data_IF_315247980829
#
_entry.id   IF_315247980829
#
_cell.length_a   1.000
_cell.length_b   1.000
_cell.length_c   1.000
_cell.angle_alpha   90.00
_cell.angle_beta   90.00
_cell.angle_gamma   90.00
#
_symmetry.space_group_name_H-M   'P 1'
#
loop_
_entity.id
_entity.type
_entity.pdbx_description
1 polymer ?
#
# COMPACT_ATOMS: atom_id res chain seq x y z
N UNK A 1 32.49 -13.91 -49.84
CA UNK A 1 32.45 -15.08 -48.82
C UNK A 1 32.23 -14.07 -47.96
N UNK A 2 30.50 -14.54 -48.07
CA UNK A 2 29.34 -14.42 -46.55
C UNK A 2 29.56 -14.59 -45.80
N UNK A 3 30.07 -14.55 -44.62
CA UNK A 3 29.63 -14.94 -42.85
C UNK A 3 27.84 -14.51 -42.78
N UNK A 4 27.41 -15.50 -42.76
CA UNK A 4 26.02 -15.56 -42.08
C UNK A 4 26.60 -16.17 -40.77
N UNK A 5 26.35 -14.98 -40.08
CA UNK A 5 26.55 -15.51 -38.85
C UNK A 5 25.00 -15.75 -38.04
N UNK A 6 24.64 -17.29 -38.13
CA UNK A 6 23.21 -17.48 -37.41
C UNK A 6 23.46 -16.78 -36.08
N UNK A 7 22.58 -16.02 -36.32
CA UNK A 7 22.15 -15.99 -34.56
C UNK A 7 21.30 -16.56 -33.80
N UNK A 8 22.00 -17.55 -33.34
CA UNK A 8 21.36 -18.65 -32.20
C UNK A 8 20.93 -17.93 -31.48
N UNK A 9 19.36 -17.78 -31.47
CA UNK A 9 18.21 -17.67 -30.13
C UNK A 9 18.40 -19.09 -29.18
N UNK A 10 19.24 -19.19 -28.31
CA UNK A 10 19.06 -20.36 -27.35
C UNK A 10 18.09 -20.44 -26.78
N UNK A 11 16.96 -20.07 -26.30
CA UNK A 11 15.42 -20.31 -26.03
C UNK A 11 15.93 -21.73 -24.99
N UNK A 12 16.71 -21.88 -24.44
CA UNK A 12 16.68 -22.60 -23.19
C UNK A 12 15.74 -23.48 -22.81
N UNK A 13 14.58 -24.00 -22.69
CA UNK A 13 13.50 -24.46 -22.21
C UNK A 13 14.03 -24.82 -20.82
N UNK A 14 14.38 -23.61 -19.38
CA UNK A 14 14.29 -23.39 -17.97
C UNK A 14 13.06 -25.21 -17.52
N UNK A 15 14.17 -25.94 -17.10
CA UNK A 15 13.40 -26.99 -16.32
C UNK A 15 12.84 -26.40 -15.20
N UNK A 16 11.44 -26.35 -15.21
CA UNK A 16 10.91 -25.55 -13.88
C UNK A 16 11.19 -26.16 -12.95
N UNK A 17 10.74 -27.74 -12.96
CA UNK A 17 11.03 -28.50 -11.83
C UNK A 17 12.61 -28.75 -11.35
N UNK A 18 14.04 -28.30 -11.93
CA UNK A 18 15.20 -28.45 -11.46
C UNK A 18 15.62 -27.08 -10.65
N UNK A 19 16.20 -27.70 -9.79
CA UNK A 19 16.39 -26.95 -8.47
C UNK A 19 17.90 -26.52 -8.56
N UNK A 20 18.70 -26.60 -9.56
CA UNK A 20 20.20 -25.65 -9.85
C UNK A 20 19.80 -25.52 -11.12
N UNK A 21 19.91 -24.10 -11.37
CA UNK A 21 19.07 -23.43 -12.51
C UNK A 21 20.04 -22.45 -12.93
N UNK A 22 21.52 -22.64 -12.07
CA UNK A 22 22.65 -21.82 -12.35
C UNK A 22 23.53 -22.45 -11.99
N UNK A 23 25.11 -22.27 -13.12
CA UNK A 23 26.15 -23.01 -12.24
C UNK A 23 26.52 -22.01 -11.15
N UNK A 24 26.98 -23.40 -9.76
CA UNK A 24 26.69 -23.09 -8.69
C UNK A 24 25.89 -22.84 -7.77
N UNK A 25 24.83 -22.97 -9.07
CA UNK A 25 23.31 -22.23 -7.81
C UNK A 25 23.42 -23.93 -6.40
N UNK A 26 23.14 -23.31 -5.26
CA UNK A 26 23.15 -23.93 -4.15
C UNK A 26 22.00 -23.46 -3.66
N UNK A 27 20.63 -23.05 -4.42
CA UNK A 27 19.43 -22.85 -4.04
C UNK A 27 18.90 -24.27 -4.17
N UNK A 28 17.76 -24.13 -2.64
CA UNK A 28 16.73 -25.46 -2.31
C UNK A 28 15.26 -25.13 -3.25
N UNK A 29 15.32 -24.25 -4.08
CA UNK A 29 14.20 -23.47 -4.63
C UNK A 29 14.00 -24.28 -6.05
N UNK A 30 13.26 -24.73 -6.43
CA UNK A 30 12.62 -24.57 -8.12
C UNK A 30 11.95 -22.93 -8.53
N UNK A 31 12.31 -22.71 -9.65
CA UNK A 31 12.06 -21.97 -10.82
C UNK A 31 10.96 -21.07 -10.24
N UNK A 32 9.50 -21.87 -10.39
CA UNK A 32 8.37 -21.08 -9.81
C UNK A 32 8.63 -20.37 -8.50
N UNK A 33 9.17 -21.30 -7.43
CA UNK A 33 8.91 -20.75 -5.86
C UNK A 33 10.26 -19.74 -6.24
N UNK A 34 10.86 -19.32 -6.54
CA UNK A 34 11.93 -18.31 -7.02
C UNK A 34 11.29 -17.62 -7.38
N UNK A 35 10.44 -17.10 -8.08
CA UNK A 35 9.79 -15.96 -9.17
C UNK A 35 8.85 -15.91 -7.80
N UNK A 36 7.88 -16.22 -7.25
CA UNK A 36 7.00 -16.12 -6.38
C UNK A 36 7.93 -15.55 -4.99
N UNK A 37 8.79 -16.04 -4.40
CA UNK A 37 9.91 -15.36 -3.64
C UNK A 37 10.33 -14.00 -3.82
N UNK A 38 10.52 -14.05 -5.04
CA UNK A 38 11.35 -12.57 -5.76
C UNK A 38 9.98 -11.73 -5.59
N UNK A 39 8.91 -11.91 -5.95
CA UNK A 39 7.85 -11.22 -6.48
C UNK A 39 7.38 -10.86 -4.34
N UNK A 40 7.22 -11.96 -4.08
CA UNK A 40 6.94 -11.25 -2.04
C UNK A 40 7.74 -10.23 -1.76
N UNK A 41 8.90 -10.40 -2.34
CA UNK A 41 9.96 -9.68 -1.40
C UNK A 41 10.42 -7.77 -2.31
N UNK A 42 9.94 -8.54 -3.54
CA UNK A 42 9.53 -7.00 -4.21
C UNK A 42 8.23 -6.46 -3.83
N UNK A 43 7.49 -6.84 -3.85
CA UNK A 43 5.47 -6.43 -3.50
C UNK A 43 5.30 -6.31 -1.75
N UNK A 44 4.45 -5.59 -1.14
CA UNK A 44 3.53 -5.45 -0.06
C UNK A 44 2.83 -6.40 0.25
N UNK A 45 2.51 -6.59 -0.65
CA UNK A 45 1.57 -8.32 -0.77
C UNK A 45 1.80 -8.88 -2.39
N UNK A 46 0.77 -10.06 -2.04
CA UNK A 46 0.80 -11.16 -3.57
C UNK A 46 -1.03 -11.58 -2.87
N UNK A 47 -1.67 -11.49 -3.81
CA UNK A 47 -3.04 -11.91 -4.02
C UNK A 47 -3.75 -12.19 -4.84
N UNK A 48 -4.31 -13.60 -4.95
CA UNK A 48 -5.00 -14.12 -6.08
C UNK A 48 -5.59 -13.40 -6.96
N UNK A 49 -5.92 -12.53 -6.95
CA UNK A 49 -6.45 -11.41 -7.71
C UNK A 49 -5.90 -10.87 -9.03
N UNK A 50 -4.60 -10.42 -8.30
CA UNK A 50 -3.49 -9.46 -9.21
C UNK A 50 -1.50 -10.25 -9.58
N UNK A 51 -1.99 -11.22 -8.43
CA UNK A 51 -0.62 -11.95 -8.70
C UNK A 51 -0.74 -13.62 -8.92
N UNK A 52 -2.25 -14.03 -9.55
CA UNK A 52 -2.53 -15.60 -9.16
C UNK A 52 -1.61 -16.48 -9.16
N UNK A 53 -0.80 -16.76 -9.58
CA UNK A 53 0.25 -17.99 -9.83
C UNK A 53 1.44 -18.13 -8.78
N UNK A 54 1.37 -16.60 -8.44
CA UNK A 54 2.47 -16.27 -7.57
C UNK A 54 1.97 -16.60 -5.97
N UNK A 55 0.68 -16.20 -5.61
CA UNK A 55 -0.03 -16.75 -4.65
C UNK A 55 -0.33 -18.17 -4.69
N UNK A 56 -0.68 -19.21 -5.29
CA UNK A 56 -0.68 -20.27 -5.35
C UNK A 56 0.38 -20.89 -5.38
N UNK A 57 1.15 -20.85 -5.45
CA UNK A 57 2.74 -21.39 -5.58
C UNK A 57 3.23 -21.10 -3.94
N UNK A 58 2.79 -19.66 -3.31
CA UNK A 58 3.01 -19.31 -1.88
C UNK A 58 2.02 -20.21 -0.72
N UNK A 59 1.07 -20.58 -1.42
CA UNK A 59 0.14 -21.17 -0.79
C UNK A 59 0.64 -22.91 -0.48
N UNK A 60 0.72 -23.21 -1.45
CA UNK A 60 1.47 -24.34 -1.48
C UNK A 60 2.69 -25.01 -1.60
N UNK A 61 3.37 -23.96 -1.04
CA UNK A 61 4.86 -24.41 -0.82
C UNK A 61 5.35 -23.34 0.49
N UNK A 62 4.12 -23.18 0.83
CA UNK A 62 4.18 -22.15 2.34
C UNK A 62 5.57 -22.45 3.23
N UNK A 63 5.50 -23.97 4.07
CA UNK A 63 6.68 -23.60 4.75
C UNK A 63 7.71 -23.65 4.10
N UNK A 64 8.24 -24.01 3.19
CA UNK A 64 9.62 -24.05 2.29
C UNK A 64 9.89 -22.56 2.31
N UNK A 65 9.11 -21.58 1.04
CA UNK A 65 8.92 -20.38 1.17
C UNK A 65 9.29 -19.52 2.63
N UNK A 66 8.55 -19.75 3.81
CA UNK A 66 8.60 -19.65 5.35
C UNK A 66 10.17 -19.73 5.27
N UNK A 67 10.40 -20.78 5.04
CA UNK A 67 12.05 -21.17 5.91
C UNK A 67 13.10 -19.76 4.94
N UNK A 68 12.92 -20.00 3.90
CA UNK A 68 13.53 -18.87 2.93
C UNK A 68 13.61 -17.30 3.82
N UNK A 69 12.29 -17.03 3.63
CA UNK A 69 11.99 -15.69 4.72
C UNK A 69 12.90 -15.40 5.73
N UNK A 70 12.64 -16.93 6.98
CA UNK A 70 13.03 -16.82 8.26
C UNK A 70 14.72 -16.17 8.45
N UNK A 71 15.38 -16.95 7.25
CA UNK A 71 17.12 -16.30 6.92
C UNK A 71 17.06 -15.41 6.38
N UNK A 72 15.89 -14.55 6.33
CA UNK A 72 15.76 -12.72 6.13
C UNK A 72 14.84 -11.79 7.13
N UNK A 73 15.35 -12.79 8.48
CA UNK A 73 14.13 -12.27 9.66
C UNK A 73 13.15 -12.10 9.30
N UNK A 74 12.45 -12.44 8.20
CA UNK A 74 10.88 -12.21 7.75
C UNK A 74 9.73 -13.39 7.91
N UNK A 75 8.70 -13.20 8.20
CA UNK A 75 7.69 -13.97 8.28
C UNK A 75 6.61 -14.21 7.37
N UNK A 76 6.58 -15.11 6.59
CA UNK A 76 5.26 -14.99 5.86
C UNK A 76 3.57 -15.33 6.42
N UNK A 77 3.20 -14.34 6.34
CA UNK A 77 1.64 -14.73 6.46
C UNK A 77 0.70 -14.85 5.29
N UNK A 78 -0.68 -16.00 5.63
CA UNK A 78 -1.16 -16.21 4.69
C UNK A 78 -2.90 -16.09 5.14
N UNK A 79 -3.31 -14.76 4.78
CA UNK A 79 -5.13 -15.42 4.84
C UNK A 79 -5.33 -15.92 3.69
N UNK A 80 -5.77 -16.82 3.79
CA UNK A 80 -6.84 -18.23 3.01
C UNK A 80 -8.06 -17.41 2.58
N UNK A 81 -8.70 -16.89 3.39
CA UNK A 81 -10.41 -16.46 3.05
C UNK A 81 -10.54 -15.53 2.67
N UNK A 82 -9.45 -14.54 2.30
CA UNK A 82 -9.06 -13.20 1.50
C UNK A 82 -8.21 -13.52 0.37
N UNK A 83 -7.47 -14.75 0.14
CA UNK A 83 -6.68 -14.68 -0.72
C UNK A 83 -5.60 -14.06 -0.78
N UNK A 84 -4.84 -13.87 -0.02
CA UNK A 84 -3.72 -12.60 0.50
C UNK A 84 -2.58 -13.09 1.12
N UNK A 85 -1.75 -12.72 0.35
CA UNK A 85 -0.12 -13.35 1.26
C UNK A 85 0.69 -12.10 1.08
N UNK A 86 1.36 -11.78 2.34
CA UNK A 86 2.79 -10.62 2.66
C UNK A 86 3.71 -11.37 3.98
N UNK A 87 4.56 -10.10 3.34
CA UNK A 87 5.81 -10.13 4.56
C UNK A 87 5.76 -9.53 5.67
N UNK A 88 6.42 -9.87 7.12
CA UNK A 88 6.57 -9.48 7.81
C UNK A 88 7.77 -9.68 8.60
N UNK A 89 7.96 -8.56 9.67
CA UNK A 89 9.26 -8.17 10.39
C UNK A 89 8.97 -9.49 11.37
N UNK A 90 10.32 -10.52 11.75
CA UNK A 90 9.91 -11.40 12.50
C UNK A 90 10.74 -10.66 14.00
N UNK A 91 10.34 -11.08 15.16
CA UNK A 91 10.00 -10.66 16.38
C UNK A 91 10.68 -11.25 17.10
N UNK A 92 12.00 -11.03 17.78
CA UNK A 92 13.05 -11.83 18.54
C UNK A 92 11.77 -12.22 20.00
N UNK A 93 12.14 -13.30 20.53
CA UNK A 93 11.52 -13.52 21.93
C UNK A 93 11.97 -12.90 23.12
N UNK A 94 13.15 -12.63 22.85
CA UNK A 94 14.01 -12.20 24.16
C UNK A 94 13.35 -10.50 24.05
N UNK A 95 13.20 -9.63 23.20
CA UNK A 95 13.56 -8.28 23.03
C UNK A 95 14.18 -7.77 21.82
N UNK A 96 14.44 -6.51 21.61
CA UNK A 96 15.31 -6.33 20.82
C UNK A 96 14.58 -5.81 19.46
N UNK A 97 15.42 -5.82 18.43
CA UNK A 97 15.09 -5.61 16.79
C UNK A 97 16.01 -6.10 15.89
N UNK A 98 15.51 -7.66 14.88
CA UNK A 98 16.31 -7.43 14.20
C UNK A 98 16.82 -6.82 12.84
N UNK A 99 17.75 -6.76 11.96
CA UNK A 99 18.72 -5.95 10.93
C UNK A 99 16.76 -6.52 10.10
N UNK A 100 16.33 -5.22 9.64
CA UNK A 100 14.95 -5.53 8.14
C UNK A 100 15.77 -4.99 6.99
N UNK A 101 15.27 -6.01 6.52
CA UNK A 101 14.74 -5.22 4.89
C UNK A 101 13.34 -4.96 4.40
N UNK A 102 12.51 -4.76 5.26
CA UNK A 102 11.58 -4.03 4.91
C UNK A 102 11.62 -2.44 5.13
N UNK A 103 11.42 -1.90 4.24
CA UNK A 103 11.36 -0.18 4.20
C UNK A 103 10.35 0.04 4.27
N UNK A 104 10.19 0.86 5.44
CA UNK A 104 8.98 1.41 6.24
C UNK A 104 8.68 2.75 5.23
N UNK A 105 8.05 2.61 4.13
CA UNK A 105 7.63 3.53 3.06
C UNK A 105 5.98 3.79 4.08
N UNK A 106 6.28 5.26 4.74
CA UNK A 106 5.14 5.42 5.21
C UNK A 106 4.03 6.00 4.35
N UNK A 107 2.67 5.89 4.84
CA UNK A 107 1.89 6.32 3.72
C UNK A 107 1.36 7.93 3.89
N UNK A 108 1.56 8.76 2.80
CA UNK A 108 1.00 9.70 2.98
C UNK A 108 -0.54 10.40 3.60
N UNK A 109 -0.40 11.47 4.08
CA UNK A 109 -1.57 11.88 4.59
C UNK A 109 -3.19 11.59 3.88
N UNK A 110 -2.28 11.58 2.57
CA UNK A 110 -4.01 11.82 1.62
C UNK A 110 -4.15 9.92 1.34
N UNK A 111 -2.70 9.77 1.30
CA UNK A 111 -2.68 7.97 1.00
C UNK A 111 -4.01 7.48 2.45
N UNK A 112 -2.90 7.66 3.25
CA UNK A 112 -3.70 7.45 4.52
C UNK A 112 -5.49 7.79 4.24
N UNK A 113 -5.92 9.11 4.25
CA UNK A 113 -7.51 8.80 3.87
C UNK A 113 -8.05 7.99 2.74
N UNK A 114 -7.26 8.06 1.80
CA UNK A 114 -7.86 6.63 0.99
C UNK A 114 -7.73 5.50 1.59
N UNK A 115 -7.29 5.05 2.16
CA UNK A 115 -7.05 3.75 2.76
C UNK A 115 -7.63 3.28 4.06
N UNK A 116 -8.27 4.18 4.60
CA UNK A 116 -9.28 4.24 5.68
C UNK A 116 -11.01 4.40 4.59
N UNK A 117 -10.99 5.24 3.52
CA UNK A 117 -11.99 4.87 3.05
C UNK A 117 -12.40 3.95 2.19
N UNK A 118 -11.50 2.83 1.67
CA UNK A 118 -10.95 1.83 1.21
C UNK A 118 -11.40 0.63 2.39
N UNK A 119 -10.94 0.70 3.38
CA UNK A 119 -11.27 -0.42 4.49
C UNK A 119 -12.90 0.00 4.79
N UNK A 120 -13.40 0.88 5.40
CA UNK A 120 -14.74 0.87 5.65
C UNK A 120 -15.66 0.47 4.66
N UNK A 121 -15.18 1.21 3.26
CA UNK A 121 -16.43 0.44 1.96
C UNK A 121 -16.19 -1.06 1.77
N UNK A 122 -14.82 -1.82 2.16
CA UNK A 122 -14.40 -3.39 1.95
C UNK A 122 -15.19 -3.91 3.23
N UNK A 123 -15.34 -3.05 4.35
CA UNK A 123 -16.08 -3.77 5.34
C UNK A 123 -17.54 -3.73 5.18
N UNK A 124 -18.17 -2.92 5.13
CA UNK A 124 -19.76 -2.13 4.68
C UNK A 124 -20.23 -3.30 3.99
N UNK A 125 -19.31 -3.35 2.37
CA UNK A 125 -20.04 -4.52 1.56
C UNK A 125 -19.69 -6.08 1.99
N UNK A 126 -18.77 -6.53 2.48
CA UNK A 126 -18.94 -8.04 3.00
C UNK A 126 -20.22 -8.07 4.36
N UNK A 127 -20.17 -6.87 5.23
CA UNK A 127 -21.34 -6.99 6.00
C UNK A 127 -22.69 -7.06 5.02
N UNK A 128 -22.83 -6.65 4.22
CA UNK A 128 -24.28 -6.73 3.07
C UNK A 128 -24.08 -8.32 2.25
N UNK A 129 -22.95 -8.96 2.74
CA UNK A 129 -23.10 -9.95 1.43
C UNK A 129 -21.76 -9.88 0.35
N UNK A 130 -21.46 -8.99 -0.06
CA UNK A 130 -20.78 -8.14 -1.27
C UNK A 130 -19.80 -9.47 -1.63
N UNK A 131 -19.57 -9.93 -1.99
CA UNK A 131 -18.17 -10.57 -2.74
C UNK A 131 -17.31 -10.24 -3.76
N UNK A 132 -17.78 -8.59 -3.84
CA UNK A 132 -16.63 -7.90 -4.40
C UNK A 132 -16.90 -6.31 -4.15
N UNK A 133 -16.18 -5.43 -3.53
CA UNK A 133 -16.37 -4.13 -3.40
C UNK A 133 -16.28 -3.55 -4.04
N UNK A 134 -16.74 -2.69 -4.59
CA UNK A 134 -16.06 -1.33 -6.20
C UNK A 134 -16.48 -0.09 -5.28
N UNK A 135 -15.54 1.13 -5.47
CA UNK A 135 -15.33 2.33 -5.59
C UNK A 135 -15.06 3.50 -6.57
N UNK A 136 -15.95 4.31 -6.72
CA UNK A 136 -15.50 5.29 -7.74
C UNK A 136 -14.29 6.28 -7.53
N UNK A 137 -13.32 6.98 -8.31
CA UNK A 137 -12.78 7.87 -8.22
C UNK A 137 -13.33 9.21 -7.36
N UNK A 138 -13.97 9.19 -8.00
CA UNK A 138 -14.59 10.42 -7.33
C UNK A 138 -15.10 10.50 -5.68
N UNK A 139 -15.84 9.63 -5.57
CA UNK A 139 -16.18 9.04 -4.15
C UNK A 139 -15.17 9.11 -3.63
N UNK A 140 -13.89 8.77 -3.83
CA UNK A 140 -12.64 8.27 -2.94
C UNK A 140 -12.10 10.07 -2.88
N UNK A 141 -12.07 11.11 -3.80
CA UNK A 141 -11.36 12.06 -4.09
C UNK A 141 -12.78 13.34 -3.01
N UNK A 142 -13.56 12.76 -2.86
CA UNK A 142 -15.01 13.85 -1.88
C UNK A 142 -14.44 13.31 -0.70
N UNK A 143 -14.44 11.80 -0.18
CA UNK A 143 -14.13 11.67 1.07
C UNK A 143 -12.68 12.26 1.32
N UNK A 144 -11.77 12.07 0.52
CA UNK A 144 -10.56 13.12 1.22
C UNK A 144 -10.54 14.83 1.68
N UNK A 145 -11.44 15.24 0.65
CA UNK A 145 -11.96 16.57 0.68
C UNK A 145 -12.52 16.68 1.66
N UNK A 146 -13.62 15.96 2.16
CA UNK A 146 -14.03 15.85 3.36
C UNK A 146 -13.19 16.44 4.62
N UNK A 147 -12.15 16.15 4.71
CA UNK A 147 -11.10 16.42 5.83
C UNK A 147 -10.20 17.29 5.39
N UNK A 148 -10.26 18.71 4.61
CA UNK A 148 -9.82 19.93 3.84
C UNK A 148 -10.07 20.88 5.48
N UNK A 149 -9.06 21.42 6.01
CA UNK A 149 -9.01 22.30 7.37
C UNK A 149 -9.58 23.13 6.29
N UNK A 150 -10.82 23.74 7.12
CA UNK A 150 -11.66 25.27 6.81
C UNK A 150 -11.17 26.80 6.33
N UNK A 151 -10.02 26.66 6.55
CA UNK A 151 -8.70 28.02 6.49
C UNK A 151 -7.94 27.65 5.17
N UNK A 152 -8.05 26.56 4.60
CA UNK A 152 -7.04 25.94 3.24
C UNK A 152 -7.84 27.01 2.67
N UNK A 153 -6.92 27.49 1.33
CA UNK A 153 -7.15 28.23 0.27
C UNK A 153 -6.53 27.84 -1.10
N UNK A 154 -5.86 26.45 -1.08
CA UNK A 154 -5.35 25.94 -2.21
C UNK A 154 -6.19 24.62 -2.59
N UNK A 155 -7.36 24.65 -2.93
CA UNK A 155 -8.18 23.94 -3.53
C UNK A 155 -7.91 23.20 -4.34
N UNK A 156 -7.05 23.57 -5.69
CA UNK A 156 -6.59 23.17 -6.87
C UNK A 156 -5.07 21.96 -6.31
N UNK A 157 -4.40 22.70 -5.35
CA UNK A 157 -3.12 21.44 -5.21
C UNK A 157 -3.53 20.46 -3.93
N UNK A 158 -4.90 20.22 -3.30
CA UNK A 158 -5.32 19.63 -2.72
C UNK A 158 -6.34 18.86 -3.62
N UNK A 159 -6.69 18.92 -4.54
CA UNK A 159 -7.56 17.82 -5.61
C UNK A 159 -6.36 17.31 -6.15
N UNK A 160 -4.88 18.09 -6.59
CA UNK A 160 -4.10 16.92 -6.73
C UNK A 160 -3.79 15.87 -5.73
N UNK A 161 -3.17 16.48 -4.94
CA UNK A 161 -2.53 15.44 -3.89
C UNK A 161 -3.40 14.19 -3.74
N UNK A 162 -5.11 14.54 -3.74
CA UNK A 162 -6.28 13.78 -3.82
C UNK A 162 -6.35 12.35 -4.89
N UNK A 163 -5.52 12.95 -6.38
CA UNK A 163 -5.68 12.01 -7.41
C UNK A 163 -4.35 11.47 -6.87
N UNK A 164 -3.13 12.24 -6.74
CA UNK A 164 -1.96 11.24 -6.83
C UNK A 164 -1.75 10.28 -6.05
N UNK A 165 -2.72 10.16 -4.59
CA UNK A 165 -2.93 9.43 -3.64
C UNK A 165 -3.96 8.20 -3.90
N UNK A 166 -4.66 8.44 -4.46
CA UNK A 166 -5.46 7.44 -5.64
C UNK A 166 -4.56 6.26 -6.48
N UNK A 167 -4.04 7.36 -7.13
CA UNK A 167 -2.88 6.49 -8.58
C UNK A 167 -1.65 5.85 -7.39
N UNK A 168 -1.39 6.43 -6.30
CA UNK A 168 -0.54 5.63 -5.59
C UNK A 168 -0.75 3.85 -4.61
N UNK A 169 -1.63 3.92 -4.50
CA UNK A 169 -2.61 3.51 -3.55
C UNK A 169 -2.97 2.11 -4.92
N UNK A 170 -3.51 2.43 -5.86
CA UNK A 170 -3.72 1.70 -7.18
C UNK A 170 -2.74 1.17 -7.50
N UNK A 171 -1.18 2.04 -7.97
CA UNK A 171 0.05 1.29 -8.44
C UNK A 171 0.12 0.25 -7.00
N UNK A 172 0.40 0.48 -6.16
CA UNK A 172 0.37 -0.40 -4.46
C UNK A 172 -0.44 -1.53 -4.65
N UNK A 173 -1.40 -2.18 -5.76
CA UNK A 173 -2.21 -3.05 -5.97
C UNK A 173 -3.62 -3.16 -5.27
N UNK A 174 -3.90 -2.08 -4.17
CA UNK A 174 -5.11 -2.06 -3.32
C UNK A 174 -6.55 -1.78 -3.95
N UNK A 175 -5.92 -0.85 -5.22
CA UNK A 175 -7.51 -0.69 -6.27
C UNK A 175 -6.79 -1.59 -7.43
N UNK A 176 -7.67 -2.11 -7.78
CA UNK A 176 -7.64 -3.00 -9.38
C UNK A 176 -9.20 -2.42 -10.11
N UNK A 177 -7.80 -1.65 -11.07
CA UNK A 177 -9.00 -1.37 -12.54
C UNK A 177 -10.26 -2.07 -13.15
N UNK A 178 -11.54 -1.36 -13.33
CA UNK A 178 -12.46 -2.03 -14.01
C UNK A 178 -11.73 -1.47 -15.37
N UNK A 179 -13.53 -1.88 -16.41
CA UNK A 179 -14.10 -2.42 -17.57
C UNK A 179 -13.90 -0.58 -17.90
N UNK A 180 -14.32 0.24 -16.28
CA UNK A 180 -14.54 1.76 -16.99
C UNK A 180 -13.44 2.29 -15.78
N UNK A 181 -12.73 3.48 -16.32
CA UNK A 181 -11.55 3.98 -16.22
C UNK A 181 -11.75 4.90 -14.71
N UNK A 182 -13.11 5.03 -14.37
CA UNK A 182 -13.21 5.78 -12.85
C UNK A 182 -13.85 4.71 -12.01
N UNK A 183 -13.57 3.83 -11.98
CA UNK A 183 -14.38 2.37 -10.88
C UNK A 183 -13.31 1.57 -10.96
N UNK A 184 -12.95 1.46 -9.43
CA UNK A 184 -12.20 0.59 -9.17
C UNK A 184 -12.94 -0.67 -8.24
N UNK A 185 -12.03 -2.11 -8.25
CA UNK A 185 -12.57 -3.15 -6.96
C UNK A 185 -11.10 -2.75 -6.23
N UNK A 186 -12.13 -2.98 -4.65
CA UNK A 186 -11.45 -2.43 -3.88
C UNK A 186 -10.38 -4.31 -3.47
N UNK A 187 -9.65 -4.13 -3.33
CA UNK A 187 -8.21 -5.24 -2.68
C UNK A 187 -8.58 -6.00 -1.81
N UNK A 188 -8.84 -7.31 -1.19
CA UNK A 188 -8.41 -7.69 0.12
C UNK A 188 -7.67 -7.69 0.98
N UNK A 189 -6.78 -7.45 0.02
CA UNK A 189 -5.00 -7.11 0.82
C UNK A 189 -5.59 -5.42 1.56
N UNK A 190 -6.52 -4.71 1.42
CA UNK A 190 -6.84 -3.33 2.30
C UNK A 190 -6.63 -4.10 3.78
N UNK A 191 -7.03 -5.20 4.19
CA UNK A 191 -7.76 -5.58 5.49
C UNK A 191 -6.40 -5.99 6.04
N UNK A 192 -5.45 -7.43 5.69
CA UNK A 192 -4.47 -7.11 6.71
C UNK A 192 -3.49 -5.99 6.71
N UNK A 193 -3.35 -5.52 5.82
CA UNK A 193 -2.22 -4.54 5.76
C UNK A 193 -2.46 -3.28 6.62
N UNK A 194 -3.57 -2.78 6.50
CA UNK A 194 -4.10 -2.06 8.03
C UNK A 194 -5.01 -2.34 9.34
N UNK A 195 -4.30 -2.82 9.69
CA UNK A 195 -5.37 -3.35 11.05
C UNK A 195 -5.91 -2.46 11.70
N UNK A 196 -7.23 -2.60 12.24
CA UNK A 196 -7.93 -1.56 12.52
C UNK A 196 -7.74 -0.70 13.59
N UNK A 197 -6.71 -1.39 14.80
CA UNK A 197 -6.25 -0.17 15.83
C UNK A 197 -5.41 0.78 14.88
N UNK A 198 -4.35 -0.08 13.69
CA UNK A 198 -3.54 1.42 13.40
C UNK A 198 -4.83 2.25 12.44
N UNK A 199 -5.79 1.93 11.64
CA UNK A 199 -6.25 2.57 10.99
C UNK A 199 -7.16 3.96 12.00
N UNK A 200 -7.88 3.45 13.60
CA UNK A 200 -8.34 4.43 14.41
C UNK A 200 -6.95 5.02 15.01
N UNK A 201 -5.58 4.76 15.17
CA UNK A 201 -4.78 5.70 15.83
C UNK A 201 -4.35 6.80 14.54
N UNK A 202 -4.36 6.22 12.90
CA UNK A 202 -4.32 7.03 12.16
C UNK A 202 -5.15 8.40 12.00
N UNK A 203 -6.36 7.70 11.55
CA UNK A 203 -7.50 8.92 12.03
C UNK A 203 -7.76 9.78 13.16
N UNK A 204 -7.30 9.46 14.35
CA UNK A 204 -7.08 10.27 15.13
C UNK A 204 -6.12 11.04 15.81
N UNK A 205 -5.23 11.10 15.17
CA UNK A 205 -3.96 11.54 14.85
C UNK A 205 -4.18 12.33 13.63
N UNK A 206 -4.77 12.43 12.20
CA UNK A 206 -5.53 13.25 11.11
C UNK A 206 -6.20 14.71 11.69
N UNK A 207 -7.25 14.40 12.72
CA UNK A 207 -8.59 15.07 13.13
C UNK A 207 -7.74 15.52 14.73
N UNK A 208 -6.53 14.76 14.48
CA UNK A 208 -5.68 16.32 15.95
C UNK A 208 -5.12 17.06 14.95
N UNK A 209 -4.24 16.70 14.22
CA UNK A 209 -3.81 17.65 13.41
C UNK A 209 -4.20 18.68 12.48
N UNK A 210 -5.86 18.55 12.16
CA UNK A 210 -6.22 19.36 11.54
C UNK A 210 -7.48 20.08 12.51
N UNK A 211 -7.22 19.50 14.10
CA UNK A 211 -7.98 20.27 15.48
C UNK A 211 -6.64 21.50 15.35
N UNK A 212 -5.13 21.11 16.10
CA UNK A 212 -4.53 21.81 16.18
C UNK A 212 -4.29 23.17 14.96
N UNK A 213 -3.98 23.14 13.78
CA UNK A 213 -3.59 24.04 12.90
C UNK A 213 -5.15 24.85 13.12
N UNK A 214 -6.40 24.52 13.54
CA UNK A 214 -7.56 25.71 13.61
C UNK A 214 -7.04 26.11 15.09
N UNK A 215 -6.32 26.14 15.52
CA UNK A 215 -5.93 26.63 17.53
C UNK A 215 -4.75 27.73 17.83
N UNK A 216 -4.28 27.75 16.20
CA UNK A 216 -2.92 28.40 16.29
C UNK A 216 -3.38 29.85 14.64
N UNK A 217 -4.75 29.63 14.40
CA UNK A 217 -5.24 31.14 13.79
C UNK A 217 -6.59 31.60 14.65
N UNK A 218 -5.93 31.91 15.70
CA UNK A 218 -7.26 32.91 16.35
C UNK A 218 -6.23 33.76 16.29
N UNK A 219 -6.72 35.03 16.19
CA UNK A 219 -6.22 36.97 16.16
C UNK A 219 -6.63 37.13 17.09
N UNK A 220 -5.13 38.00 17.93
CA UNK A 220 -5.37 38.32 19.21
C UNK A 220 -5.62 39.83 18.48
N UNK A 221 -7.21 40.14 18.38
CA UNK A 221 -7.67 41.22 18.60
C UNK A 221 -7.63 41.45 20.43
N UNK A 222 -6.32 42.07 20.52
CA UNK A 222 -6.83 43.39 21.35
C UNK A 222 -6.22 44.29 21.26
N UNK A 223 -7.28 45.29 21.42
CA UNK A 223 -7.21 46.38 21.26
C UNK A 223 -6.13 47.51 21.53
N UNK A 224 -5.64 48.41 21.12
CA UNK A 224 -5.21 49.89 21.06
C UNK A 224 -6.03 50.85 20.50
N UNK A 225 -6.91 51.44 20.51
CA UNK A 225 -7.22 52.56 20.77
C UNK A 225 -5.64 53.47 21.30
N UNK A 226 -4.87 54.23 20.97
CA UNK A 226 -4.90 55.66 21.46
C UNK A 226 -3.85 56.48 20.61
N UNK A 227 -4.30 57.54 20.08
CA UNK A 227 -3.65 58.64 20.05
C UNK A 227 -3.74 59.13 19.07
N UNK A 228 -3.53 60.25 18.13
CA UNK A 228 -4.87 61.24 18.12
C UNK A 228 -4.24 62.01 16.86
N UNK A 229 -5.77 62.71 16.29
CA UNK A 229 -5.62 63.51 15.37
C UNK A 229 -6.16 64.93 15.87
N UNK A 230 -4.71 65.89 15.78
CA UNK A 230 -4.30 66.87 15.76
C UNK A 230 -4.44 67.53 14.48
N UNK A 231 -5.56 68.20 14.13
CA UNK A 231 -5.35 69.09 12.94
C UNK A 231 -5.00 70.94 13.26
N UNK A 232 -4.69 71.58 12.04
CA UNK A 232 -4.30 72.53 12.13
C UNK A 232 -3.16 73.52 12.30
N UNK A 233 -2.57 73.51 11.55
CA UNK A 233 -2.29 74.95 10.80
C UNK A 233 -1.39 74.97 9.07
#
# INVERSE_FOLDING_TARGET
MSVDTDEVEYDEVIDETSVSLFEGDEGGLDYVQRQALVALLKQRFISARTHPRDYDTLREHEQLLRSRLNDLFLDLQIDRDREVAWKRQASPEGGGRFPTLLHDTSWTREETLVLVHLRDRLRAGQAGGDLRVYVDRDDIIDYVASYRPTHATDESGDEKRARNAVLSVAKAGLLIGTASEDRFEISEAVEPLLPLELLQELLEALQKANGTESAEAAPEDADADLFDEENDE
#
